data_IF_973149255846
#
_entry.id   IF_973149255846
#
_cell.length_a   1.000
_cell.length_b   1.000
_cell.length_c   1.000
_cell.angle_alpha   90.00
_cell.angle_beta   90.00
_cell.angle_gamma   90.00
#
_symmetry.space_group_name_H-M   'P 1'
#
loop_
_entity.id
_entity.type
_entity.pdbx_description
1 polymer ?
#
# COMPACT_ATOMS: atom_id res chain seq x y z
N UNK A 1 63.52 25.16 -22.61
CA UNK A 1 62.66 24.00 -23.05
C UNK A 1 62.90 22.99 -22.35
N UNK A 2 61.09 22.64 -22.15
CA UNK A 2 60.58 21.27 -21.90
C UNK A 2 61.27 20.37 -20.81
N UNK A 3 60.70 19.73 -20.12
CA UNK A 3 59.15 19.89 -19.41
C UNK A 3 59.03 19.01 -18.59
N UNK A 4 58.38 19.56 -17.17
CA UNK A 4 57.90 18.68 -16.41
C UNK A 4 56.89 19.08 -15.89
N UNK A 5 55.96 18.08 -16.65
CA UNK A 5 53.68 18.01 -17.07
C UNK A 5 54.11 17.37 -15.81
N UNK A 6 53.06 18.44 -14.78
CA UNK A 6 52.11 18.56 -14.03
C UNK A 6 51.61 16.89 -13.39
N UNK A 7 51.97 15.82 -12.74
CA UNK A 7 51.24 15.01 -11.73
C UNK A 7 50.78 16.03 -10.98
N UNK A 8 48.96 16.32 -11.08
CA UNK A 8 48.25 16.66 -9.81
C UNK A 8 46.81 16.92 -10.31
N UNK A 9 46.26 15.88 -11.14
CA UNK A 9 45.06 15.55 -10.88
C UNK A 9 43.75 14.80 -10.27
N UNK A 10 44.40 15.31 -9.06
CA UNK A 10 44.01 14.52 -7.50
C UNK A 10 42.34 14.77 -8.00
N UNK A 11 41.86 13.89 -7.56
CA UNK A 11 40.66 13.77 -6.79
C UNK A 11 39.14 14.76 -7.38
N UNK A 12 38.36 14.67 -8.07
CA UNK A 12 37.27 15.03 -8.26
C UNK A 12 35.93 14.08 -8.89
N UNK A 13 35.61 13.17 -8.84
CA UNK A 13 34.76 12.55 -9.20
C UNK A 13 34.57 11.33 -8.54
N UNK A 14 34.12 11.28 -7.36
CA UNK A 14 33.15 9.99 -6.13
C UNK A 14 32.61 11.14 -5.26
N UNK A 15 31.63 11.61 -5.95
CA UNK A 15 30.20 11.83 -5.50
C UNK A 15 29.42 10.98 -5.45
N UNK A 16 29.20 10.51 -4.59
CA UNK A 16 27.62 10.00 -4.01
C UNK A 16 26.92 9.26 -5.30
N UNK A 17 27.26 7.81 -4.95
CA UNK A 17 26.02 6.40 -5.04
C UNK A 17 26.17 5.70 -3.62
N UNK A 18 26.43 5.96 -2.58
CA UNK A 18 25.70 6.08 -1.51
C UNK A 18 24.01 5.88 -1.64
N UNK A 19 23.45 5.20 -2.14
CA UNK A 19 22.25 4.99 -1.81
C UNK A 19 21.61 4.61 -0.66
N UNK A 20 21.37 6.09 0.28
CA UNK A 20 20.68 6.28 1.26
C UNK A 20 19.56 5.62 1.55
N UNK A 21 19.58 4.66 2.30
CA UNK A 21 18.11 3.94 2.33
C UNK A 21 17.29 4.80 2.96
N UNK A 22 17.27 5.40 3.20
CA UNK A 22 16.54 6.94 3.89
C UNK A 22 15.94 7.12 2.69
N UNK A 23 16.31 7.20 1.29
CA UNK A 23 15.46 7.59 0.11
C UNK A 23 15.08 6.72 -0.70
N UNK A 24 14.75 5.38 0.06
CA UNK A 24 13.89 4.45 -0.65
C UNK A 24 12.27 4.24 -0.01
N UNK A 25 11.85 3.57 -0.81
CA UNK A 25 10.12 3.30 -0.42
C UNK A 25 10.14 2.78 0.84
N UNK A 26 11.78 2.26 1.33
CA UNK A 26 11.61 2.02 2.85
C UNK A 26 11.73 2.87 3.83
N UNK A 27 12.16 3.93 3.37
CA UNK A 27 12.35 5.13 4.39
C UNK A 27 10.95 5.66 4.40
N UNK A 28 10.20 5.68 3.34
CA UNK A 28 8.66 5.97 4.20
C UNK A 28 8.21 5.17 4.78
N UNK A 29 8.27 3.89 4.32
CA UNK A 29 7.71 2.79 5.39
C UNK A 29 8.11 3.24 7.15
N UNK A 30 8.99 3.74 7.06
CA UNK A 30 9.65 3.53 8.27
C UNK A 30 8.91 4.68 9.02
N UNK A 31 8.37 5.91 8.55
CA UNK A 31 7.68 7.09 8.63
C UNK A 31 6.29 6.85 9.23
N UNK A 32 5.61 5.67 9.00
CA UNK A 32 4.50 4.83 8.64
C UNK A 32 4.04 3.89 9.68
N UNK A 33 5.02 3.35 10.00
CA UNK A 33 5.43 2.13 10.83
C UNK A 33 3.96 1.93 12.07
N UNK A 34 3.40 3.49 12.60
CA UNK A 34 2.19 2.79 13.12
C UNK A 34 0.57 3.05 12.39
N UNK A 35 0.52 2.69 11.76
CA UNK A 35 -0.77 3.12 10.30
C UNK A 35 -0.54 1.58 9.45
N UNK A 36 0.85 1.10 9.20
CA UNK A 36 1.06 0.00 8.41
C UNK A 36 0.32 -1.08 9.46
N UNK A 37 0.48 -1.40 10.43
CA UNK A 37 -0.15 -2.54 10.84
C UNK A 37 -1.36 -2.69 11.21
N UNK A 38 -2.53 -1.43 11.06
CA UNK A 38 -4.09 -1.44 10.54
C UNK A 38 -4.61 -1.94 9.70
N UNK A 39 -4.01 -2.15 8.75
CA UNK A 39 -3.66 -3.12 7.45
C UNK A 39 -2.74 -4.10 6.89
N UNK A 40 -2.51 -4.98 7.14
CA UNK A 40 -1.24 -6.17 7.22
C UNK A 40 -1.31 -7.72 6.81
N UNK A 41 -0.78 -8.55 6.01
CA UNK A 41 -1.12 -9.77 6.05
C UNK A 41 -1.49 -10.65 7.55
N UNK A 42 -1.35 -10.03 8.09
CA UNK A 42 -1.42 -10.81 9.71
C UNK A 42 -3.26 -10.53 9.57
N UNK A 43 -4.03 -9.23 9.43
CA UNK A 43 -5.21 -9.40 9.66
C UNK A 43 -5.81 -7.87 9.21
N UNK A 44 -6.72 -7.59 9.41
CA UNK A 44 -7.36 -6.53 9.36
C UNK A 44 -7.82 -6.07 10.98
N UNK A 45 -7.17 -4.86 11.51
CA UNK A 45 -6.85 -4.48 12.62
C UNK A 45 -7.02 -2.94 12.82
N UNK A 46 -7.98 -2.27 12.36
CA UNK A 46 -8.79 -1.48 11.89
C UNK A 46 -9.17 -0.88 13.27
N UNK A 47 -9.11 -0.39 14.49
CA UNK A 47 -10.19 -0.33 15.67
C UNK A 47 -10.05 1.22 16.02
N UNK A 48 -10.79 1.75 16.21
CA UNK A 48 -10.76 2.97 16.73
C UNK A 48 -9.44 3.52 17.71
N UNK A 49 -9.16 2.50 18.70
CA UNK A 49 -8.30 2.51 19.92
C UNK A 49 -7.14 2.33 18.95
N UNK A 50 -6.69 1.61 18.00
CA UNK A 50 -5.47 1.56 17.08
C UNK A 50 -5.41 2.80 16.18
N UNK A 51 -5.97 2.72 15.63
CA UNK A 51 -6.26 4.25 14.76
C UNK A 51 -5.60 5.45 15.96
N UNK A 52 -6.23 5.70 17.21
CA UNK A 52 -5.54 6.49 18.04
C UNK A 52 -4.39 6.18 18.44
N UNK A 53 -3.68 4.98 18.98
CA UNK A 53 -2.50 4.93 19.23
C UNK A 53 -1.59 5.52 18.14
N UNK A 54 -2.15 5.06 16.73
CA UNK A 54 -1.25 5.55 15.67
C UNK A 54 -1.11 7.35 15.52
N UNK A 55 -2.34 7.44 15.93
CA UNK A 55 -2.44 9.21 15.99
C UNK A 55 -1.55 9.77 16.96
N UNK A 56 -1.58 8.96 18.24
CA UNK A 56 -0.74 9.58 19.18
C UNK A 56 1.06 10.16 18.56
N UNK A 57 1.61 9.16 17.88
CA UNK A 57 2.53 9.71 17.16
C UNK A 57 2.49 10.77 15.92
N UNK A 58 0.97 10.90 15.49
CA UNK A 58 0.71 11.43 14.64
C UNK A 58 1.71 12.86 13.68
N UNK A 59 1.77 13.18 14.83
CA UNK A 59 2.74 14.82 14.26
C UNK A 59 4.09 14.23 14.42
N UNK A 60 4.80 13.69 14.83
CA UNK A 60 6.63 12.61 14.44
C UNK A 60 5.69 12.13 13.48
N UNK A 61 5.00 11.53 12.91
CA UNK A 61 5.01 10.86 11.42
C UNK A 61 4.85 11.77 10.46
N UNK A 62 4.34 12.82 10.59
CA UNK A 62 4.12 13.98 9.46
C UNK A 62 5.72 14.56 9.41
N UNK A 63 5.83 14.68 10.61
CA UNK A 63 7.51 15.59 10.14
C UNK A 63 8.34 15.12 9.50
N UNK A 64 8.34 13.40 10.20
CA UNK A 64 9.31 12.33 9.46
C UNK A 64 8.91 12.15 7.71
N UNK A 65 8.03 12.44 7.32
CA UNK A 65 7.56 12.93 5.98
C UNK A 65 7.68 13.44 4.80
N UNK A 66 7.52 14.43 5.92
CA UNK A 66 8.06 15.72 4.96
C UNK A 66 10.06 16.05 5.02
N UNK A 67 10.24 15.41 6.14
CA UNK A 67 12.18 15.17 6.17
C UNK A 67 11.97 14.30 4.62
N UNK A 68 11.60 13.40 4.25
CA UNK A 68 11.72 12.31 3.28
C UNK A 68 11.55 12.60 2.52
N UNK A 69 10.47 13.34 2.64
CA UNK A 69 10.15 14.76 0.95
C UNK A 69 11.51 15.83 0.63
N UNK A 70 11.51 16.57 1.71
CA UNK A 70 12.73 17.70 1.12
C UNK A 70 13.86 16.70 1.18
N UNK A 71 14.02 15.62 1.33
CA UNK A 71 15.75 14.98 0.91
C UNK A 71 15.48 14.29 -0.13
N UNK A 72 14.37 13.72 -0.38
CA UNK A 72 14.58 12.52 -1.48
C UNK A 72 13.56 12.78 -2.57
N UNK A 73 12.43 13.66 -2.52
CA UNK A 73 11.93 13.97 -4.11
C UNK A 73 12.33 15.26 -4.48
N UNK A 74 12.81 14.82 -5.56
CA UNK A 74 13.19 16.17 -6.45
C UNK A 74 11.92 16.97 -6.77
N UNK A 75 12.20 18.35 -7.18
CA UNK A 75 11.40 19.28 -7.13
C UNK A 75 10.75 18.96 -8.09
N UNK A 76 11.12 18.15 -8.94
CA UNK A 76 10.38 18.04 -10.58
C UNK A 76 9.57 16.57 -10.49
N UNK A 77 9.28 16.30 -9.78
CA UNK A 77 8.69 14.80 -9.11
C UNK A 77 7.19 15.54 -8.54
N UNK A 78 6.47 16.20 -9.27
CA UNK A 78 5.26 16.50 -8.95
C UNK A 78 4.13 15.75 -8.66
N UNK A 79 4.25 14.21 -9.30
CA UNK A 79 3.56 13.27 -9.15
C UNK A 79 3.69 12.48 -7.27
N UNK A 80 5.21 12.60 -7.38
CA UNK A 80 5.52 12.01 -6.40
C UNK A 80 5.57 12.82 -5.03
N UNK A 81 5.61 14.35 -5.02
CA UNK A 81 5.08 14.96 -4.26
C UNK A 81 3.93 15.17 -3.98
N UNK A 82 3.06 15.37 -5.01
CA UNK A 82 1.08 15.14 -4.53
C UNK A 82 0.83 13.83 -3.93
N UNK A 83 1.48 12.63 -4.14
CA UNK A 83 1.15 11.26 -3.39
C UNK A 83 1.25 11.55 -2.08
N UNK A 84 2.66 12.34 -1.52
CA UNK A 84 3.28 12.45 -0.59
C UNK A 84 2.37 13.45 0.46
N UNK A 85 1.77 14.48 -0.47
CA UNK A 85 1.01 15.28 0.22
C UNK A 85 -0.74 14.69 0.73
N UNK A 86 -1.22 13.98 -0.12
CA UNK A 86 -2.47 13.26 0.03
C UNK A 86 -2.02 12.52 1.35
N UNK A 87 -0.99 11.40 1.61
CA UNK A 87 -0.85 10.96 2.50
C UNK A 87 -0.75 11.61 3.66
N UNK A 88 0.13 12.69 3.79
CA UNK A 88 0.19 13.60 4.71
C UNK A 88 -1.26 14.65 5.49
N UNK A 89 -2.21 14.48 4.56
CA UNK A 89 -3.67 15.54 4.75
C UNK A 89 -4.54 14.42 4.70
N UNK A 90 -4.58 12.99 4.42
CA UNK A 90 -5.15 11.80 5.58
C UNK A 90 -5.37 11.49 6.54
N UNK A 91 -3.60 11.22 7.00
CA UNK A 91 -3.15 11.31 8.80
C UNK A 91 -3.37 12.85 9.57
N UNK A 92 -3.06 13.44 8.83
CA UNK A 92 -3.93 15.08 9.55
C UNK A 92 -5.43 14.75 9.57
N UNK A 93 -6.20 14.64 8.63
CA UNK A 93 -7.54 14.43 8.93
C UNK A 93 -7.81 13.27 9.64
N UNK A 94 -7.61 12.31 9.69
CA UNK A 94 -8.20 10.76 10.05
C UNK A 94 -7.64 10.76 11.49
N UNK A 95 -6.91 11.86 12.38
CA UNK A 95 -6.33 11.83 13.53
C UNK A 95 -7.11 13.23 14.24
N UNK A 96 -8.07 13.97 13.84
CA UNK A 96 -9.23 14.37 14.34
C UNK A 96 -10.19 13.82 14.83
N UNK A 97 -10.64 14.22 16.00
CA UNK A 97 -11.27 13.54 17.09
C UNK A 97 -12.70 13.54 16.65
N UNK A 98 -12.97 14.56 15.66
CA UNK A 98 -14.46 14.43 14.68
C UNK A 98 -13.78 13.98 13.47
N UNK A 99 -13.20 13.76 12.66
CA UNK A 99 -13.38 12.93 11.68
C UNK A 99 -14.51 12.15 11.51
N UNK A 100 -15.17 12.14 10.14
CA UNK A 100 -15.76 10.99 9.51
C UNK A 100 -15.05 9.48 9.36
N UNK A 101 -13.90 9.77 9.49
CA UNK A 101 -13.13 8.09 9.37
C UNK A 101 -13.25 7.59 10.69
N UNK A 102 -12.64 8.39 11.29
CA UNK A 102 -13.07 7.74 12.96
C UNK A 102 -14.05 7.16 13.32
N UNK A 103 -15.46 7.81 13.04
CA UNK A 103 -16.50 7.42 13.32
C UNK A 103 -16.79 6.30 12.37
N UNK A 104 -16.22 6.54 10.94
CA UNK A 104 -16.73 5.07 10.43
C UNK A 104 -15.98 4.11 10.78
N UNK A 105 -14.73 4.05 11.56
CA UNK A 105 -13.95 3.20 12.01
C UNK A 105 -14.49 2.19 13.55
N UNK A 106 -15.30 3.17 13.91
CA UNK A 106 -15.90 3.21 15.66
C UNK A 106 -17.27 2.24 15.16
N UNK A 107 -17.91 2.63 13.80
CA UNK A 107 -19.14 1.86 13.22
C UNK A 107 -18.84 0.54 12.57
N UNK A 108 -17.86 0.21 12.13
CA UNK A 108 -17.34 -0.61 11.34
C UNK A 108 -16.29 -1.70 12.07
N UNK A 109 -16.00 -1.42 13.27
CA UNK A 109 -14.59 -1.88 13.88
C UNK A 109 -14.77 -3.49 13.85
N UNK A 110 -15.89 -4.41 14.75
CA UNK A 110 -16.25 -5.22 14.62
C UNK A 110 -15.80 -5.82 13.44
N UNK A 111 -16.80 -5.63 12.32
CA UNK A 111 -16.86 -6.18 11.07
C UNK A 111 -15.22 -6.09 9.93
N UNK A 112 -14.60 -5.13 10.85
CA UNK A 112 -13.15 -5.05 9.78
C UNK A 112 -12.15 -6.34 11.01
N UNK A 113 -12.84 -7.07 12.19
CA UNK A 113 -11.87 -7.66 12.66
C UNK A 113 -12.79 -9.21 11.96
N UNK A 114 -14.08 -9.02 12.03
CA UNK A 114 -14.50 -10.75 11.58
C UNK A 114 -14.24 -10.74 10.04
N UNK A 115 -13.80 -9.52 9.21
CA UNK A 115 -13.01 -9.74 8.12
C UNK A 115 -11.89 -10.23 7.77
N UNK A 116 -11.00 -10.13 8.85
CA UNK A 116 -9.53 -10.37 9.19
C UNK A 116 -9.38 -11.87 8.42
N UNK A 117 -10.07 -12.93 8.96
CA UNK A 117 -10.08 -14.54 8.19
C UNK A 117 -10.18 -14.73 6.78
N UNK A 118 -11.59 -14.35 6.24
CA UNK A 118 -11.75 -13.91 4.88
C UNK A 118 -10.53 -13.15 4.05
N UNK A 119 -9.81 -12.33 4.69
CA UNK A 119 -8.75 -11.29 3.99
C UNK A 119 -7.29 -12.29 4.06
N UNK A 120 -7.00 -12.78 5.60
CA UNK A 120 -5.99 -13.88 5.26
C UNK A 120 -6.07 -15.13 4.45
N UNK A 121 -7.29 -15.56 4.09
CA UNK A 121 -7.45 -16.87 3.04
C UNK A 121 -7.33 -16.33 2.26
N UNK A 122 -7.46 -15.04 1.56
CA UNK A 122 -7.99 -14.36 0.16
C UNK A 122 -6.04 -14.18 -0.23
N UNK A 123 -5.72 -13.20 1.01
CA UNK A 123 -4.12 -13.04 0.38
C UNK A 123 -3.27 -14.28 0.74
N UNK A 124 -3.22 -15.67 1.65
CA UNK A 124 -2.50 -16.77 1.43
C UNK A 124 -2.37 -17.30 0.09
N UNK A 125 -3.74 -17.53 -0.48
CA UNK A 125 -3.85 -17.96 -1.83
C UNK A 125 -3.29 -17.26 -3.32
N UNK A 126 -2.71 -15.98 -2.54
CA UNK A 126 -2.84 -15.42 -4.08
C UNK A 126 -1.24 -14.62 -4.00
N UNK A 127 -0.29 -15.34 -2.82
CA UNK A 127 0.81 -15.09 -2.60
C UNK A 127 1.52 -16.46 -3.51
N UNK A 128 2.23 -15.51 -4.75
CA UNK A 128 3.01 -16.49 -5.43
C UNK A 128 4.18 -16.84 -4.59
N UNK A 129 4.76 -17.98 -5.71
CA UNK A 129 6.29 -18.33 -5.37
C UNK A 129 7.30 -17.70 -5.31
N UNK A 130 8.38 -17.60 -4.56
CA UNK A 130 9.39 -16.58 -3.92
C UNK A 130 10.13 -16.54 -5.95
N UNK A 131 9.89 -15.43 -6.69
CA UNK A 131 10.75 -15.21 -7.84
C UNK A 131 12.47 -16.16 -8.06
N UNK A 132 12.40 -16.86 -8.61
CA UNK A 132 13.42 -17.23 -8.39
C UNK A 132 14.61 -16.55 -9.43
N UNK A 133 14.35 -15.71 -9.93
CA UNK A 133 15.27 -14.39 -10.58
C UNK A 133 15.01 -13.60 -9.53
N UNK A 134 16.53 -13.15 -9.35
CA UNK A 134 17.04 -12.40 -8.39
C UNK A 134 17.84 -10.79 -8.50
N UNK A 135 16.89 -10.09 -9.91
CA UNK A 135 17.24 -9.13 -10.58
C UNK A 135 16.70 -7.91 -10.05
N UNK A 136 16.42 -6.85 -9.64
CA UNK A 136 15.70 -5.72 -8.97
C UNK A 136 14.59 -5.44 -9.35
N UNK A 137 14.32 -5.10 -10.74
CA UNK A 137 13.12 -4.96 -11.93
C UNK A 137 12.20 -5.99 -11.56
N UNK A 138 12.81 -7.42 -11.44
CA UNK A 138 11.69 -8.42 -11.15
C UNK A 138 11.02 -8.18 -9.68
N UNK A 139 11.83 -8.19 -8.33
CA UNK A 139 11.81 -7.99 -7.69
C UNK A 139 10.45 -6.82 -7.15
N UNK A 140 10.91 -5.35 -7.36
CA UNK A 140 10.22 -4.41 -7.78
C UNK A 140 8.75 -4.96 -8.24
N UNK A 141 8.78 -5.80 -9.20
CA UNK A 141 7.33 -6.16 -10.07
C UNK A 141 6.62 -7.04 -8.99
N UNK A 142 6.92 -8.16 -8.10
CA UNK A 142 6.64 -8.71 -7.42
C UNK A 142 5.97 -8.37 -5.98
N UNK A 143 6.67 -7.26 -5.66
CA UNK A 143 6.27 -6.41 -4.45
C UNK A 143 5.32 -5.44 -5.06
N UNK A 144 5.23 -4.68 -6.06
CA UNK A 144 4.09 -4.62 -6.85
C UNK A 144 2.93 -5.28 -7.17
N UNK A 145 2.37 -6.38 -7.37
CA UNK A 145 1.83 -7.28 -7.69
C UNK A 145 1.22 -7.84 -5.93
N UNK A 146 2.35 -8.20 -4.95
CA UNK A 146 1.79 -8.21 -3.42
C UNK A 146 0.88 -7.58 -2.97
N UNK A 147 1.31 -6.03 -3.40
CA UNK A 147 0.47 -4.92 -2.62
C UNK A 147 -0.86 -4.94 -3.51
N UNK A 148 -1.04 -5.07 -4.41
CA UNK A 148 -2.09 -4.88 -5.75
C UNK A 148 -3.34 -6.43 -5.07
N UNK A 149 -2.24 -7.77 -4.57
CA UNK A 149 -3.03 -8.55 -4.25
C UNK A 149 -3.70 -8.42 -2.70
N UNK A 150 -2.64 -7.34 -1.83
CA UNK A 150 -3.45 -7.30 -0.14
C UNK A 150 -4.22 -6.63 -0.22
N UNK A 151 -4.34 -4.70 -1.32
CA UNK A 151 -4.97 -4.27 -1.09
C UNK A 151 -6.91 -5.10 -1.43
N UNK A 152 -6.43 -5.84 -3.01
CA UNK A 152 -7.82 -6.66 -3.44
C UNK A 152 -8.41 -7.16 -2.43
N UNK A 153 -7.97 -8.36 -1.53
CA UNK A 153 -8.10 -9.01 -0.57
C UNK A 153 -8.73 -8.38 0.52
N UNK A 154 -8.23 -7.71 0.96
CA UNK A 154 -8.98 -6.68 1.96
C UNK A 154 -10.05 -6.07 1.71
N UNK A 155 -10.36 -5.06 0.81
CA UNK A 155 -11.61 -4.42 -0.08
C UNK A 155 -12.25 -5.11 0.03
N UNK A 156 -11.97 -6.86 -1.24
CA UNK A 156 -13.06 -7.56 -1.03
C UNK A 156 -13.53 -8.35 -0.01
N UNK A 157 -12.45 -8.56 0.88
CA UNK A 157 -13.19 -9.71 1.91
C UNK A 157 -13.97 -8.77 2.94
N UNK A 158 -14.11 -7.04 3.39
CA UNK A 158 -14.93 -6.41 3.80
C UNK A 158 -16.02 -6.08 2.85
N UNK A 159 -15.53 -5.72 1.60
CA UNK A 159 -17.54 -5.82 1.11
C UNK A 159 -17.99 -6.83 0.62
N UNK A 160 -17.65 -8.54 0.60
CA UNK A 160 -18.56 -8.60 0.84
C UNK A 160 -19.13 -9.69 2.38
N UNK A 161 -18.70 -9.02 3.36
CA UNK A 161 -18.79 -9.36 5.32
C UNK A 161 -19.67 -8.03 5.55
N UNK A 162 -19.13 -6.56 5.25
CA UNK A 162 -19.62 -5.47 5.84
C UNK A 162 -19.92 -4.40 4.54
N UNK A 163 -20.42 -4.80 3.32
CA UNK A 163 -20.77 -4.05 2.29
C UNK A 163 -19.79 -3.07 1.53
N UNK A 164 -20.27 -2.28 0.98
CA UNK A 164 -19.51 -1.36 0.09
C UNK A 164 -19.24 -0.24 0.65
N UNK A 165 -20.00 0.15 1.50
CA UNK A 165 -19.71 1.87 2.61
C UNK A 165 -18.31 1.18 3.62
N UNK A 166 -18.17 0.15 4.04
CA UNK A 166 -16.96 -0.11 5.28
C UNK A 166 -16.04 -0.90 4.20
N UNK A 167 -16.23 -1.02 3.11
CA UNK A 167 -14.80 -1.51 2.00
C UNK A 167 -14.26 -0.18 1.79
N UNK A 168 -14.68 0.84 1.28
CA UNK A 168 -14.58 2.09 0.81
C UNK A 168 -13.70 2.98 1.79
N UNK A 169 -14.14 2.43 3.23
CA UNK A 169 -13.28 3.21 4.38
C UNK A 169 -12.20 2.56 4.56
N UNK A 170 -11.61 1.08 4.57
CA UNK A 170 -10.53 0.14 4.65
C UNK A 170 -10.42 0.71 3.21
N UNK A 171 -10.46 0.92 2.11
CA UNK A 171 -9.76 1.59 0.46
C UNK A 171 -9.09 2.79 0.74
N UNK A 172 -9.68 3.62 1.38
CA UNK A 172 -9.18 4.73 1.86
C UNK A 172 -7.85 4.67 2.83
N UNK A 173 -7.96 4.08 3.81
CA UNK A 173 -6.48 3.82 4.53
C UNK A 173 -6.20 3.23 3.71
N UNK A 174 -6.05 2.09 2.52
CA UNK A 174 -4.86 1.28 2.25
C UNK A 174 -4.16 2.41 1.18
N UNK A 175 -4.70 2.70 0.36
CA UNK A 175 -4.34 3.96 -0.26
C UNK A 175 -3.48 4.76 -0.45
N UNK A 176 -3.99 5.37 1.08
CA UNK A 176 -3.63 7.01 1.76
C UNK A 176 -2.10 6.77 2.34
N UNK A 177 -2.19 5.46 3.15
CA UNK A 177 -1.07 4.77 4.28
C UNK A 177 -0.49 3.85 3.81
N UNK A 178 -0.77 2.89 3.30
CA UNK A 178 -0.29 1.32 2.58
C UNK A 178 0.21 1.53 1.41
N UNK A 179 -0.23 2.24 0.81
CA UNK A 179 -0.27 2.40 -0.53
C UNK A 179 0.61 3.74 -0.96
N UNK A 180 0.85 4.63 0.02
CA UNK A 180 1.57 5.79 0.01
C UNK A 180 3.02 5.62 -0.84
N UNK A 181 3.43 6.08 -2.30
CA UNK A 181 4.00 6.47 -2.90
C UNK A 181 4.06 4.61 -4.03
N UNK A 182 3.25 3.74 -3.41
CA UNK A 182 3.21 2.07 -4.06
C UNK A 182 2.14 2.33 -5.44
N UNK A 183 1.16 3.22 -5.02
CA UNK A 183 0.04 3.19 -6.18
C UNK A 183 0.72 3.97 -6.98
N UNK A 184 1.24 5.35 -6.82
CA UNK A 184 1.99 6.11 -8.19
C UNK A 184 2.97 4.48 -8.60
N UNK A 185 4.16 4.18 -8.12
CA UNK A 185 5.42 3.36 -8.23
C UNK A 185 5.05 2.18 -9.36
N UNK A 186 3.56 1.79 -8.99
CA UNK A 186 3.21 0.13 -9.50
C UNK A 186 2.38 0.50 -10.70
N UNK A 187 1.89 1.57 -10.59
CA UNK A 187 0.53 1.95 -11.82
C UNK A 187 1.08 0.86 -12.85
N UNK A 188 2.17 1.35 -13.34
CA UNK A 188 2.30 1.01 -14.84
C UNK A 188 2.59 -1.12 -14.72
N UNK A 189 3.11 -1.88 -13.39
CA UNK A 189 2.82 -2.94 -13.14
C UNK A 189 1.56 -3.32 -12.85
N UNK A 190 0.54 -3.07 -12.24
CA UNK A 190 -0.43 -3.47 -11.70
C UNK A 190 -1.57 -3.65 -12.75
N UNK A 191 -1.26 -3.40 -13.93
CA UNK A 191 -2.05 -4.26 -15.48
C UNK A 191 -1.28 -5.80 -15.80
N UNK A 192 -0.21 -5.86 -15.38
CA UNK A 192 0.48 -7.13 -15.91
C UNK A 192 0.30 -8.00 -14.45
N UNK A 193 0.65 -7.75 -13.53
CA UNK A 193 0.27 -8.77 -12.63
C UNK A 193 -0.69 -9.40 -12.96
N UNK A 194 -0.47 -10.84 -12.90
CA UNK A 194 -1.37 -12.03 -13.43
C UNK A 194 -2.82 -11.56 -12.25
N UNK A 195 -4.22 -11.52 -12.74
CA UNK A 195 -5.12 -11.58 -11.72
C UNK A 195 -5.19 -13.41 -11.35
N UNK A 196 -4.45 -13.36 -10.92
CA UNK A 196 -4.70 -15.32 -10.18
C UNK A 196 -6.28 -15.46 -9.69
N UNK A 197 -6.73 -14.17 -9.22
CA UNK A 197 -8.21 -13.80 -8.23
C UNK A 197 -9.15 -14.16 -9.95
N UNK A 198 -9.15 -13.96 -10.63
CA UNK A 198 -10.24 -14.44 -12.06
C UNK A 198 -10.82 -16.09 -11.64
N UNK A 199 -11.27 -16.23 -10.38
CA UNK A 199 -11.74 -17.33 -9.79
C UNK A 199 -13.18 -17.37 -9.28
N UNK A 200 -13.77 -17.30 -9.85
CA UNK A 200 -15.41 -17.56 -9.60
C UNK A 200 -16.65 -16.21 -9.57
N UNK A 201 -16.26 -15.44 -11.08
CA UNK A 201 -17.48 -14.68 -11.33
C UNK A 201 -18.58 -16.09 -11.38
N UNK A 202 -19.39 -16.48 -10.74
CA UNK A 202 -20.94 -16.73 -10.60
C UNK A 202 -21.21 -17.81 -11.50
N UNK A 203 -20.86 -19.33 -10.63
CA UNK A 203 -21.64 -20.45 -11.00
C UNK A 203 -23.13 -20.04 -10.78
N UNK A 204 -23.67 -18.85 -11.06
CA UNK A 204 -25.28 -19.29 -10.95
C UNK A 204 -25.77 -19.40 -12.32
N UNK A 205 -25.30 -19.58 -13.06
CA UNK A 205 -26.08 -19.25 -15.11
C UNK A 205 -26.53 -21.14 -14.81
N UNK A 206 -26.07 -22.10 -14.05
CA UNK A 206 -26.30 -23.53 -14.46
C UNK A 206 -27.30 -24.43 -13.92
N UNK A 207 -27.97 -23.42 -12.65
CA UNK A 207 -29.28 -23.99 -11.99
C UNK A 207 -31.14 -23.96 -12.96
N UNK A 208 -30.78 -22.32 -13.68
CA UNK A 208 -32.34 -22.53 -14.26
C UNK A 208 -32.41 -22.81 -15.30
N UNK A 209 -31.85 -23.99 -16.03
CA UNK A 209 -31.96 -24.91 -17.03
C UNK A 209 -32.56 -26.48 -16.23
N UNK A 210 -32.52 -26.81 -15.03
CA UNK A 210 -33.32 -27.63 -14.80
C UNK A 210 -34.56 -27.87 -14.55
N UNK A 211 -35.35 -26.87 -14.34
CA UNK A 211 -36.65 -26.48 -13.56
C UNK A 211 -37.84 -26.60 -15.26
N UNK A 212 -37.29 -26.31 -16.29
CA UNK A 212 -38.37 -26.08 -17.69
C UNK A 212 -38.55 -27.11 -18.20
N UNK A 213 -38.03 -28.68 -17.44
CA UNK A 213 -38.19 -29.49 -18.32
C UNK A 213 -39.02 -30.84 -17.49
N UNK A 214 -39.80 -30.10 -16.75
CA UNK A 214 -41.13 -30.98 -15.91
C UNK A 214 -42.21 -30.59 -15.91
N UNK A 215 -42.70 -29.89 -17.23
CA UNK A 215 -43.90 -29.05 -17.38
C UNK A 215 -44.07 -28.83 -18.88
N UNK A 216 -43.46 -29.81 -19.65
CA UNK A 216 -43.88 -30.24 -21.16
C UNK A 216 -43.99 -31.27 -21.04
#
# INVERSE_FOLDING_TARGET
MDGIKSLLVLSALVSVALADSECSVDGLKCCLSEFLPLVSPAGIRLTAQRLQAACTIGHDTLECISDFSDQCVSQDNHQLDQSINETKNFISHICQPTSNFTKSVEEYEDCFLNSSESFRICYNKTLLPESTENDDESKWKAECCEYKQLRNCAVQSVENNCGATASQVLQDEIVHLNGAGLELACKDVFEKCSNAGKMLASSLLLVASLFVLRYL
#
